data_IF_416178723959
#
_entry.id   IF_416178723959
#
_cell.length_a   1.000
_cell.length_b   1.000
_cell.length_c   1.000
_cell.angle_alpha   90.00
_cell.angle_beta   90.00
_cell.angle_gamma   90.00
#
_symmetry.space_group_name_H-M   'P 1'
#
loop_
_entity.id
_entity.type
_entity.pdbx_description
1 polymer ?
#
# COMPACT_ATOMS: atom_id res chain seq x y z
N UNK A 1 -7.48 2.58 30.59
CA UNK A 1 -7.41 2.20 29.12
C UNK A 1 -6.30 1.15 29.17
N UNK A 2 -6.12 0.35 29.46
CA UNK A 2 -4.84 -0.99 29.15
C UNK A 2 -4.44 -0.66 27.59
N UNK A 3 -3.05 -0.45 27.81
CA UNK A 3 -2.67 -0.13 26.11
C UNK A 3 -2.30 -1.61 25.80
N UNK A 4 -1.70 -1.81 24.65
CA UNK A 4 -1.73 -3.19 23.83
C UNK A 4 -0.26 -3.70 24.77
N UNK A 5 -0.82 -5.35 25.36
CA UNK A 5 0.61 -5.58 25.39
C UNK A 5 2.01 -5.24 24.39
N UNK A 6 1.33 -5.93 23.10
CA UNK A 6 2.68 -5.82 22.29
C UNK A 6 3.54 -4.36 22.20
N UNK A 7 2.32 -3.14 22.19
CA UNK A 7 2.52 -1.78 22.31
C UNK A 7 3.47 -1.35 24.00
N UNK A 8 3.55 -1.89 24.38
CA UNK A 8 3.85 -1.63 25.89
C UNK A 8 5.32 -2.88 25.51
N UNK A 9 5.61 -3.81 25.25
CA UNK A 9 6.84 -4.68 25.00
C UNK A 9 7.69 -3.63 24.28
N UNK A 10 7.37 -3.05 23.12
CA UNK A 10 8.25 -2.57 22.37
C UNK A 10 8.40 -0.88 22.85
N UNK A 11 7.90 -0.31 24.06
CA UNK A 11 7.92 0.30 24.54
C UNK A 11 8.79 0.34 25.57
N UNK A 12 8.70 -0.71 26.36
CA UNK A 12 9.61 -1.19 27.30
C UNK A 12 11.26 -1.44 26.76
N UNK A 13 11.42 -1.88 25.52
CA UNK A 13 12.19 -1.96 24.55
C UNK A 13 12.77 -0.70 24.14
N UNK A 14 12.31 0.10 23.51
CA UNK A 14 12.97 1.20 22.93
C UNK A 14 13.35 1.96 24.73
N UNK A 15 12.47 2.03 25.61
CA UNK A 15 12.76 3.21 26.96
C UNK A 15 13.84 2.36 27.57
N UNK A 16 14.31 0.91 27.20
CA UNK A 16 15.60 0.32 27.88
C UNK A 16 14.72 0.02 29.82
N UNK A 17 13.78 0.18 30.16
CA UNK A 17 13.16 0.05 31.19
C UNK A 17 11.58 -0.46 31.40
N UNK A 18 11.73 -1.80 32.10
CA UNK A 18 10.56 -2.88 32.09
C UNK A 18 8.88 -1.74 32.56
N UNK A 19 8.97 -0.74 32.99
CA UNK A 19 8.22 0.19 33.41
C UNK A 19 8.30 1.52 33.06
N UNK A 20 7.83 2.11 31.73
CA UNK A 20 7.81 3.23 31.65
C UNK A 20 6.76 4.36 32.38
N UNK A 21 7.26 5.78 32.59
CA UNK A 21 6.93 6.42 33.08
C UNK A 21 5.83 7.14 32.36
N UNK A 22 4.43 7.58 32.94
CA UNK A 22 3.07 7.96 31.98
C UNK A 22 3.95 8.91 31.32
N UNK A 23 4.97 10.19 31.64
CA UNK A 23 5.33 11.13 31.22
C UNK A 23 6.25 10.76 29.59
N UNK A 24 7.18 9.63 29.73
CA UNK A 24 7.88 8.84 28.87
C UNK A 24 6.87 8.25 27.73
N UNK A 25 5.85 7.60 28.26
CA UNK A 25 5.30 7.04 27.22
C UNK A 25 4.39 8.16 26.53
N UNK A 26 4.02 9.53 26.84
CA UNK A 26 3.53 10.10 26.64
C UNK A 26 4.35 11.19 25.60
N UNK A 27 5.80 11.62 25.54
CA UNK A 27 6.62 12.13 24.84
C UNK A 27 6.91 11.04 23.54
N UNK A 28 7.21 9.92 23.60
CA UNK A 28 6.81 8.69 22.35
C UNK A 28 5.58 8.55 21.85
N UNK A 29 4.80 8.65 22.20
CA UNK A 29 3.58 8.50 21.81
C UNK A 29 3.52 10.01 20.86
N UNK A 30 4.02 11.56 21.29
CA UNK A 30 3.93 12.76 20.34
C UNK A 30 5.12 12.58 19.49
N UNK A 31 6.05 11.89 19.18
CA UNK A 31 7.21 11.60 18.47
C UNK A 31 6.30 10.27 17.19
N UNK A 32 5.72 9.59 17.78
CA UNK A 32 4.99 8.66 16.84
C UNK A 32 3.99 9.69 16.26
N UNK A 33 4.04 9.28 14.71
CA UNK A 33 3.27 10.17 13.65
C UNK A 33 2.14 9.69 13.75
N UNK A 34 1.12 10.50 13.98
CA UNK A 34 -0.56 10.00 14.40
C UNK A 34 -1.25 9.42 13.17
N UNK A 35 -0.19 9.68 12.09
CA UNK A 35 -0.94 9.65 10.48
C UNK A 35 -0.57 7.76 10.04
N UNK A 36 1.27 7.13 10.64
CA UNK A 36 1.25 5.82 11.08
C UNK A 36 0.67 4.83 11.92
N UNK A 37 -0.24 5.51 12.92
CA UNK A 37 -1.27 5.23 13.91
C UNK A 37 -2.29 5.05 13.32
N UNK A 38 -2.56 6.32 12.54
CA UNK A 38 -3.89 5.66 11.54
C UNK A 38 -4.34 5.15 10.29
N UNK A 39 -2.63 4.58 9.85
CA UNK A 39 -2.92 3.80 8.92
C UNK A 39 -2.83 2.50 9.38
N UNK A 40 -2.74 2.41 10.29
CA UNK A 40 -2.72 0.39 10.58
C UNK A 40 -0.81 0.14 10.75
N UNK A 41 -0.28 1.20 10.33
CA UNK A 41 1.08 0.62 9.83
C UNK A 41 1.98 0.51 11.13
N UNK A 42 1.63 0.96 12.83
CA UNK A 42 2.10 0.71 13.63
C UNK A 42 1.62 -0.63 14.69
N UNK A 43 0.69 -1.42 13.46
CA UNK A 43 -0.26 -2.19 14.87
C UNK A 43 0.34 -3.73 13.22
N UNK A 44 1.03 -4.12 12.90
CA UNK A 44 1.29 -5.13 12.37
C UNK A 44 3.53 -4.82 12.22
N UNK A 45 3.33 -5.76 13.76
CA UNK A 45 4.64 -5.80 13.81
C UNK A 45 5.61 -6.73 13.11
N UNK A 46 5.44 -6.92 12.28
CA UNK A 46 5.88 -7.58 10.63
C UNK A 46 6.25 -7.24 9.31
N UNK A 47 7.36 -6.51 9.17
CA UNK A 47 7.90 -5.92 8.07
C UNK A 47 8.27 -4.87 7.71
N UNK A 48 8.87 -4.02 8.99
CA UNK A 48 8.72 -2.52 8.90
C UNK A 48 9.88 -2.11 7.82
N UNK A 49 9.56 -1.72 6.63
CA UNK A 49 10.33 -0.08 5.92
C UNK A 49 12.05 -1.16 5.85
N UNK A 50 12.34 -1.77 4.36
CA UNK A 50 13.11 -1.75 4.20
C UNK A 50 12.64 -1.55 2.58
N UNK A 51 13.37 -0.51 1.90
CA UNK A 51 13.39 -0.53 -0.11
C UNK A 51 14.34 -1.54 -0.02
N UNK A 52 14.98 -2.13 0.09
CA UNK A 52 15.64 -3.19 0.02
C UNK A 52 15.25 -4.05 -0.44
N UNK A 53 13.78 -4.78 0.33
CA UNK A 53 13.13 -5.89 -0.31
C UNK A 53 12.36 -5.40 -1.59
N UNK A 54 12.16 -4.32 -2.12
CA UNK A 54 10.88 -3.97 -3.02
C UNK A 54 11.13 -4.30 -4.02
N UNK A 55 12.33 -5.04 -4.91
CA UNK A 55 12.87 -5.21 -6.06
C UNK A 55 12.66 -4.57 -6.97
N UNK A 56 10.79 -4.60 -7.05
CA UNK A 56 10.31 -3.62 -8.39
C UNK A 56 9.92 -2.36 -8.15
N UNK A 57 9.92 -1.67 -6.46
CA UNK A 57 9.58 -0.76 -6.74
C UNK A 57 10.90 0.24 -6.22
N UNK A 58 11.97 -0.40 -6.48
CA UNK A 58 13.09 0.68 -6.52
C UNK A 58 13.37 0.95 -7.78
N UNK A 59 12.78 0.45 -9.01
CA UNK A 59 12.84 0.95 -10.44
C UNK A 59 11.92 1.89 -10.34
N UNK A 60 11.13 2.55 -9.79
CA UNK A 60 9.72 3.06 -10.38
C UNK A 60 10.12 4.73 -9.64
N UNK A 61 9.96 5.84 -10.26
CA UNK A 61 9.72 7.13 -9.82
C UNK A 61 8.89 7.56 -8.76
N UNK A 62 9.05 6.96 -7.71
CA UNK A 62 8.43 6.65 -6.22
C UNK A 62 9.32 7.25 -5.06
N UNK A 63 8.74 8.02 -4.27
CA UNK A 63 9.64 8.69 -3.39
C UNK A 63 10.07 6.97 -3.08
N UNK A 64 11.29 7.56 -1.80
CA UNK A 64 11.72 6.60 -0.88
C UNK A 64 11.90 6.80 0.71
N UNK A 65 11.72 5.74 1.11
CA UNK A 65 11.71 5.84 2.80
C UNK A 65 12.93 6.42 3.34
N UNK A 66 12.95 7.29 3.77
CA UNK A 66 13.95 8.13 4.97
C UNK A 66 14.75 9.12 4.21
N UNK A 67 14.09 9.71 2.89
CA UNK A 67 14.35 10.66 2.40
C UNK A 67 13.48 12.08 3.06
N UNK A 68 13.53 12.01 4.24
CA UNK A 68 12.07 13.03 4.82
C UNK A 68 13.46 14.23 5.06
N UNK A 69 14.60 14.26 4.76
CA UNK A 69 15.22 15.39 5.42
C UNK A 69 15.44 16.70 4.24
N UNK A 70 15.12 16.47 2.88
CA UNK A 70 15.17 17.59 1.63
C UNK A 70 13.49 18.10 2.10
N UNK A 71 13.68 19.55 1.59
CA UNK A 71 12.75 20.02 1.18
C UNK A 71 12.14 19.80 -0.54
N UNK A 72 11.59 18.21 -0.43
CA UNK A 72 11.21 18.29 -1.38
C UNK A 72 10.50 18.92 -2.53
N UNK A 73 10.99 19.54 -3.60
CA UNK A 73 10.18 20.96 -4.29
C UNK A 73 8.60 19.68 -5.05
N UNK A 74 7.74 20.02 -5.00
CA UNK A 74 6.41 19.61 -5.98
C UNK A 74 6.52 19.62 -6.87
N UNK A 75 6.27 18.41 -7.68
CA UNK A 75 7.25 18.11 -9.24
C UNK A 75 6.92 17.06 -9.78
N UNK A 76 7.25 16.64 -11.25
CA UNK A 76 7.40 15.46 -11.48
C UNK A 76 9.00 14.25 -11.17
N UNK A 77 8.85 13.29 -10.82
CA UNK A 77 9.99 12.25 -10.09
C UNK A 77 10.64 12.07 -11.71
N UNK A 78 10.21 11.79 -12.58
CA UNK A 78 10.83 12.02 -13.89
C UNK A 78 10.48 13.11 -15.24
N UNK A 79 11.00 13.21 -15.89
CA UNK A 79 10.53 13.58 -17.22
C UNK A 79 10.43 13.10 -18.61
N UNK A 80 9.38 12.55 -19.21
CA UNK A 80 9.58 11.59 -20.33
C UNK A 80 8.36 12.58 -21.68
N UNK A 81 9.62 12.23 -22.64
CA UNK A 81 8.42 12.45 -23.94
C UNK A 81 7.67 11.44 -24.40
N UNK A 82 7.25 11.61 -25.28
CA UNK A 82 6.12 10.23 -25.59
C UNK A 82 6.81 9.60 -26.72
N UNK A 83 8.21 10.14 -27.63
CA UNK A 83 9.15 9.47 -28.33
C UNK A 83 9.87 8.70 -27.73
N UNK A 84 9.88 8.39 -26.33
CA UNK A 84 10.66 7.92 -25.51
C UNK A 84 10.45 6.34 -24.95
N UNK A 85 8.76 6.22 -25.33
CA UNK A 85 8.19 5.63 -24.58
C UNK A 85 7.98 4.07 -25.88
N UNK A 86 8.13 3.39 -25.06
CA UNK A 86 8.09 2.31 -26.38
C UNK A 86 6.65 1.86 -27.01
N UNK A 87 6.25 1.58 -28.12
CA UNK A 87 4.64 1.34 -28.48
C UNK A 87 3.99 -0.26 -28.41
N UNK A 88 5.51 -1.15 -28.27
CA UNK A 88 5.17 -2.83 -28.22
C UNK A 88 4.74 -2.76 -26.91
N UNK A 89 3.64 -3.80 -26.88
CA UNK A 89 3.14 -4.45 -25.43
C UNK A 89 4.35 -5.23 -24.75
N UNK A 90 4.67 -4.84 -23.42
CA UNK A 90 5.25 -5.75 -22.88
C UNK A 90 4.76 -6.86 -22.68
N UNK A 91 6.03 -7.96 -22.66
CA UNK A 91 5.98 -10.05 -23.16
C UNK A 91 5.48 -10.20 -21.93
N UNK A 92 4.56 -11.10 -22.07
CA UNK A 92 3.46 -11.69 -21.27
C UNK A 92 4.14 -12.98 -20.90
N UNK A 93 3.93 -13.64 -19.90
CA UNK A 93 4.11 -15.12 -19.96
C UNK A 93 3.39 -15.95 -21.17
N UNK A 94 4.14 -17.55 -21.35
CA UNK A 94 3.15 -17.64 -22.44
C UNK A 94 2.21 -18.21 -22.38
N UNK A 95 1.36 -18.19 -23.30
CA UNK A 95 -0.44 -18.87 -22.82
C UNK A 95 -1.23 -17.09 -22.51
N UNK A 96 -0.75 -16.20 -22.55
CA UNK A 96 -1.87 -15.23 -21.99
C UNK A 96 -1.28 -14.02 -23.08
N UNK A 97 -2.44 -13.55 -23.59
CA UNK A 97 -2.03 -11.84 -24.82
C UNK A 97 -2.84 -10.88 -24.13
N UNK A 98 -2.40 -9.82 -24.47
CA UNK A 98 -2.77 -8.37 -24.08
C UNK A 98 -4.41 -8.47 -25.05
N UNK A 99 -5.43 -8.36 -23.75
CA UNK A 99 -6.70 -7.53 -24.86
C UNK A 99 -6.93 -6.44 -23.86
N UNK A 100 -7.64 -5.84 -25.02
CA UNK A 100 -8.43 -4.18 -24.27
C UNK A 100 -9.62 -4.31 -23.94
N UNK A 101 -10.76 -4.40 -22.70
CA UNK A 101 -12.30 -4.42 -22.18
C UNK A 101 -13.06 -3.47 -23.22
N UNK A 102 -13.85 -3.78 -23.23
CA UNK A 102 -14.94 -2.93 -23.21
C UNK A 102 -15.85 -3.11 -22.68
N UNK A 103 -15.55 -2.43 -21.77
CA UNK A 103 -17.12 -2.22 -20.41
C UNK A 103 -18.46 -1.64 -20.66
N UNK A 104 -18.71 -1.25 -22.23
CA UNK A 104 -19.95 -0.96 -22.87
C UNK A 104 -19.92 -2.42 -22.92
N UNK A 105 -19.79 -3.34 -23.35
CA UNK A 105 -20.50 -4.41 -23.86
C UNK A 105 -21.20 -5.29 -22.40
N UNK A 106 -21.68 -5.39 -22.58
CA UNK A 106 -22.38 -6.49 -21.47
C UNK A 106 -21.54 -8.01 -20.94
N UNK A 107 -21.03 -8.80 -22.11
CA UNK A 107 -20.36 -9.96 -21.95
C UNK A 107 -18.89 -9.32 -21.29
N UNK A 108 -17.89 -8.67 -21.99
CA UNK A 108 -16.96 -7.87 -21.39
C UNK A 108 -16.84 -7.94 -19.63
N UNK A 109 -17.73 -6.63 -19.54
CA UNK A 109 -17.99 -5.87 -18.07
C UNK A 109 -18.50 -7.29 -17.68
N UNK A 110 -18.99 -8.38 -17.46
CA UNK A 110 -19.39 -9.24 -17.11
C UNK A 110 -18.28 -10.61 -16.08
N UNK A 111 -17.41 -10.79 -17.43
CA UNK A 111 -16.61 -11.48 -16.99
C UNK A 111 -15.22 -10.49 -16.26
N UNK A 112 -15.17 -9.32 -16.38
CA UNK A 112 -14.41 -8.64 -15.28
C UNK A 112 -15.12 -7.98 -14.31
N UNK A 113 -16.23 -8.58 -13.97
CA UNK A 113 -17.03 -8.40 -12.51
C UNK A 113 -16.68 -9.95 -12.10
N UNK A 114 -16.92 -10.91 -12.69
CA UNK A 114 -16.41 -12.10 -12.20
C UNK A 114 -15.33 -12.48 -11.64
N UNK A 115 -14.02 -11.92 -12.39
CA UNK A 115 -12.92 -11.87 -12.23
C UNK A 115 -12.54 -11.15 -10.51
N UNK A 116 -13.16 -9.91 -10.67
CA UNK A 116 -12.82 -8.99 -9.56
C UNK A 116 -13.69 -9.91 -8.45
N UNK A 117 -14.95 -10.16 -8.60
CA UNK A 117 -15.73 -10.56 -7.35
C UNK A 117 -14.93 -12.24 -6.87
N UNK A 118 -14.44 -12.59 -7.65
CA UNK A 118 -13.60 -14.27 -7.34
C UNK A 118 -12.04 -13.82 -6.68
N UNK A 119 -11.34 -12.58 -6.92
CA UNK A 119 -9.95 -12.76 -6.80
C UNK A 119 -9.63 -11.66 -6.00
N UNK A 120 -10.50 -10.18 -6.17
CA UNK A 120 -10.24 -8.86 -5.27
C UNK A 120 -10.22 -9.26 -4.34
N UNK A 121 -9.72 -7.83 -3.62
CA UNK A 121 -9.29 -7.52 -1.86
C UNK A 121 -10.82 -8.01 -1.24
N UNK A 122 -9.91 -8.93 -0.34
CA UNK A 122 -10.04 -9.63 0.92
C UNK A 122 -10.23 -8.92 2.42
N UNK A 123 -10.81 -9.14 3.17
CA UNK A 123 -10.18 -8.17 4.37
C UNK A 123 -9.03 -9.21 4.92
N UNK A 124 -8.33 -9.10 6.29
CA UNK A 124 -7.67 -10.05 6.38
C UNK A 124 -8.12 -11.21 7.00
N UNK A 125 -8.80 -11.70 7.44
CA UNK A 125 -9.66 -12.90 8.01
C UNK A 125 -10.58 -13.39 6.74
N UNK A 126 -10.62 -12.95 5.48
CA UNK A 126 -11.43 -13.45 4.23
C UNK A 126 -12.60 -13.34 4.19
N UNK A 127 -13.36 -12.69 5.20
CA UNK A 127 -14.91 -12.69 5.65
C UNK A 127 -16.01 -12.22 4.95
N UNK A 128 -14.92 -11.23 4.35
CA UNK A 128 -15.50 -9.61 3.10
C UNK A 128 -14.84 -9.81 2.01
N UNK A 129 -15.88 -9.61 0.87
CA UNK A 129 -14.70 -8.86 -0.68
C UNK A 129 -16.00 -8.16 -0.91
N UNK A 130 -15.08 -7.02 -1.41
CA UNK A 130 -16.07 -6.59 -2.28
C UNK A 130 -16.56 -6.85 -3.18
N UNK A 131 -18.05 -6.64 -3.78
CA UNK A 131 -18.85 -6.91 -4.80
C UNK A 131 -19.15 -5.51 -5.69
N UNK A 132 -18.25 -5.27 -6.23
CA UNK A 132 -18.00 -4.18 -7.50
C UNK A 132 -19.24 -4.82 -8.73
N UNK A 133 -20.21 -4.51 -8.60
CA UNK A 133 -21.25 -4.25 -9.46
C UNK A 133 -21.44 -4.19 -10.97
N UNK A 134 -21.68 -4.43 -12.31
CA UNK A 134 -21.35 -3.99 -13.10
C UNK A 134 -21.69 -2.42 -13.42
N UNK A 135 -22.64 -1.84 -12.62
CA UNK A 135 -23.07 -0.62 -12.81
C UNK A 135 -22.22 0.62 -12.10
N UNK A 136 -21.40 0.08 -11.13
CA UNK A 136 -20.29 0.54 -10.41
C UNK A 136 -19.03 0.70 -11.45
N UNK A 137 -19.19 -0.15 -11.83
CA UNK A 137 -17.48 -0.92 -12.66
C UNK A 137 -18.25 -0.05 -14.11
N UNK A 138 -19.20 0.98 -14.81
CA UNK A 138 -19.67 1.63 -15.78
C UNK A 138 -19.65 2.84 -15.29
N UNK A 139 -19.81 3.34 -13.91
CA UNK A 139 -19.63 4.89 -13.33
C UNK A 139 -18.18 5.15 -12.86
N UNK A 140 -16.93 4.47 -12.47
CA UNK A 140 -16.04 4.76 -12.23
C UNK A 140 -15.13 5.36 -13.10
#
# INVERSE_FOLDING_TARGET
VSLNPGLMQELAAASGSSNPSPDQVANMLKNMNLADIMTGLAASGKNAKDMGAYKFWQTQPVPKFGEEGAKVEDGPLKIQKVEDIDKEPQPLVAGFEWVTVDLMDDGEIKEVYELLNGHYVEDDEAMFRFNYIPEVLRWA
#
